data_IF_953758766514
#
_entry.id   IF_953758766514
#
_cell.length_a   1.000
_cell.length_b   1.000
_cell.length_c   1.000
_cell.angle_alpha   90.00
_cell.angle_beta   90.00
_cell.angle_gamma   90.00
#
_symmetry.space_group_name_H-M   'P 1'
#
loop_
_entity.id
_entity.type
_entity.pdbx_description
1 polymer ?
#
# COMPACT_ATOMS: atom_id res chain seq x y z
N UNK A 1 -14.01 64.60 19.21
CA UNK A 1 -13.04 63.83 18.68
C UNK A 1 -12.71 62.56 19.73
N UNK A 2 -13.03 61.32 19.42
CA UNK A 2 -12.72 60.37 20.38
C UNK A 2 -12.29 59.32 18.93
N UNK A 3 -10.78 59.21 19.07
CA UNK A 3 -10.30 57.62 18.07
C UNK A 3 -9.51 56.43 19.11
N UNK A 4 -10.06 55.42 18.41
CA UNK A 4 -9.06 54.49 18.72
C UNK A 4 -9.23 52.90 20.26
N UNK A 5 -9.84 52.28 20.35
CA UNK A 5 -9.40 51.18 20.92
C UNK A 5 -9.12 50.05 19.89
N UNK A 6 -9.52 50.52 18.49
CA UNK A 6 -9.65 48.81 17.62
C UNK A 6 -8.17 48.35 17.47
N UNK A 7 -7.04 49.40 17.22
CA UNK A 7 -6.23 48.65 16.71
C UNK A 7 -4.98 47.82 17.48
N UNK A 8 -5.15 48.03 19.00
CA UNK A 8 -4.50 47.37 20.18
C UNK A 8 -5.26 45.52 20.04
N UNK A 9 -6.25 45.94 20.19
CA UNK A 9 -6.42 43.93 19.99
C UNK A 9 -6.33 43.14 18.90
N UNK A 10 -6.30 43.66 17.21
CA UNK A 10 -5.25 42.97 16.13
C UNK A 10 -3.81 43.08 16.41
N UNK A 11 -3.39 43.69 17.21
CA UNK A 11 -1.57 43.08 16.94
C UNK A 11 -1.34 42.31 18.73
N UNK A 12 -2.25 42.09 19.52
CA UNK A 12 -2.43 40.97 20.37
C UNK A 12 -2.67 39.43 20.04
N UNK A 13 -3.66 39.96 19.13
CA UNK A 13 -3.84 38.40 18.29
C UNK A 13 -3.22 37.85 17.72
N UNK A 14 -2.25 38.46 16.94
CA UNK A 14 -0.87 38.31 15.79
C UNK A 14 0.12 37.76 16.81
N UNK A 15 0.43 38.64 17.70
CA UNK A 15 1.23 37.78 18.67
C UNK A 15 0.90 36.86 19.83
N UNK A 16 -0.05 36.51 19.93
CA UNK A 16 -0.77 35.21 20.19
C UNK A 16 -0.77 34.21 19.47
N UNK A 17 -0.97 34.42 18.26
CA UNK A 17 -0.59 33.26 16.74
C UNK A 17 0.68 33.34 16.57
N UNK A 18 1.52 33.96 16.84
CA UNK A 18 2.75 34.10 16.34
C UNK A 18 3.50 32.79 18.17
N UNK A 19 3.13 33.13 18.85
CA UNK A 19 4.00 32.26 19.84
C UNK A 19 3.26 30.58 20.07
N UNK A 20 2.16 30.29 19.54
CA UNK A 20 1.59 28.88 19.44
C UNK A 20 2.40 28.30 17.81
N UNK A 21 2.55 28.68 17.32
CA UNK A 21 3.07 27.96 16.52
C UNK A 21 4.25 27.76 16.22
N UNK A 22 5.53 28.43 16.79
CA UNK A 22 7.09 28.13 17.13
C UNK A 22 7.17 26.16 17.99
N UNK A 23 6.18 26.24 19.23
CA UNK A 23 6.36 25.10 19.64
C UNK A 23 5.64 23.77 18.83
N UNK A 24 4.76 23.98 18.42
CA UNK A 24 3.93 23.10 17.34
C UNK A 24 4.84 22.42 16.70
N UNK A 25 5.82 22.85 15.69
CA UNK A 25 6.72 22.97 14.78
C UNK A 25 7.78 21.78 15.21
N UNK A 26 8.18 22.03 16.25
CA UNK A 26 9.19 20.99 16.88
C UNK A 26 8.78 19.39 17.39
N UNK A 27 7.66 20.12 17.91
CA UNK A 27 6.66 18.70 18.31
C UNK A 27 6.18 17.80 17.09
N UNK A 28 6.21 18.50 16.06
CA UNK A 28 5.60 17.65 14.87
C UNK A 28 6.85 16.77 13.54
N UNK A 29 8.00 17.30 13.84
CA UNK A 29 9.19 16.56 13.79
C UNK A 29 9.62 15.45 14.49
N UNK A 30 9.05 15.62 15.77
CA UNK A 30 9.30 14.49 16.66
C UNK A 30 8.33 13.28 16.97
N UNK A 31 7.39 13.42 16.61
CA UNK A 31 6.12 12.31 16.48
C UNK A 31 6.30 11.82 14.91
N UNK A 32 6.40 12.90 14.14
CA UNK A 32 7.00 11.94 12.63
C UNK A 32 8.09 11.04 12.55
N UNK A 33 9.28 11.35 13.35
CA UNK A 33 10.45 10.38 13.57
C UNK A 33 9.83 9.38 14.01
N UNK A 34 9.34 9.33 15.26
CA UNK A 34 8.72 8.22 15.92
C UNK A 34 8.16 7.41 15.30
N UNK A 35 7.06 7.82 14.54
CA UNK A 35 6.53 6.91 13.39
C UNK A 35 6.86 6.20 12.31
N UNK A 36 7.57 6.68 12.11
CA UNK A 36 8.65 6.46 11.02
C UNK A 36 9.43 5.68 11.20
N UNK A 37 10.27 5.71 12.54
CA UNK A 37 11.02 4.53 12.59
C UNK A 37 9.94 2.95 13.36
N UNK A 38 9.34 3.27 13.92
CA UNK A 38 7.99 2.48 14.13
C UNK A 38 7.86 1.43 13.06
N UNK A 39 7.09 1.98 12.02
CA UNK A 39 6.90 1.52 10.75
C UNK A 39 8.11 1.12 10.19
N UNK A 40 9.38 1.80 10.26
CA UNK A 40 10.53 1.11 9.84
C UNK A 40 11.07 0.44 10.30
N UNK A 41 10.79 -0.13 11.29
CA UNK A 41 11.19 -0.93 12.15
C UNK A 41 10.60 -2.14 12.19
N UNK A 42 9.18 -2.33 12.08
CA UNK A 42 8.42 -2.92 11.57
C UNK A 42 8.29 -3.89 10.31
N UNK A 43 8.75 -2.92 9.20
CA UNK A 43 8.96 -3.61 7.92
C UNK A 43 10.24 -3.88 7.75
N UNK A 44 11.52 -3.62 8.17
CA UNK A 44 12.87 -4.27 8.31
C UNK A 44 12.39 -5.81 9.04
N UNK A 45 12.08 -5.83 10.06
CA UNK A 45 11.55 -7.21 11.04
C UNK A 45 10.86 -7.84 9.93
N UNK A 46 9.86 -7.53 9.39
CA UNK A 46 9.27 -8.59 8.24
C UNK A 46 10.16 -8.57 7.37
N UNK A 47 11.03 -7.80 6.64
CA UNK A 47 11.72 -8.11 5.58
C UNK A 47 12.64 -9.31 5.99
N UNK A 48 13.23 -9.14 7.15
CA UNK A 48 14.53 -9.82 7.65
C UNK A 48 14.02 -11.21 7.97
N UNK A 49 12.55 -11.78 8.33
CA UNK A 49 11.95 -12.72 8.13
C UNK A 49 11.76 -13.03 6.86
N UNK A 50 11.19 -12.20 5.53
CA UNK A 50 11.26 -12.69 4.39
C UNK A 50 12.45 -13.43 3.78
N UNK A 51 13.30 -12.56 4.34
CA UNK A 51 14.82 -12.69 3.22
C UNK A 51 15.26 -13.90 3.69
N UNK A 52 15.67 -14.31 5.10
CA UNK A 52 15.51 -15.56 5.78
C UNK A 52 14.92 -17.03 5.23
N UNK A 53 13.55 -16.62 4.87
CA UNK A 53 12.61 -17.90 4.27
C UNK A 53 12.91 -17.86 2.98
N UNK A 54 12.86 -16.93 2.19
CA UNK A 54 13.76 -17.46 0.70
C UNK A 54 14.82 -17.89 0.52
N UNK A 55 15.85 -17.66 1.02
CA UNK A 55 17.91 -18.36 1.43
C UNK A 55 17.24 -19.97 1.67
N UNK A 56 15.87 -20.37 2.47
CA UNK A 56 15.98 -21.48 3.20
C UNK A 56 15.12 -22.28 2.04
N UNK A 57 14.27 -21.99 1.19
CA UNK A 57 13.85 -22.47 0.02
C UNK A 57 14.48 -22.87 -0.88
N UNK A 58 15.53 -21.75 -1.47
CA UNK A 58 16.70 -21.93 -2.76
C UNK A 58 17.80 -22.75 -2.32
N UNK A 59 18.15 -23.28 -0.62
CA UNK A 59 19.14 -24.27 -0.41
C UNK A 59 18.58 -25.47 -0.69
N UNK A 60 17.17 -25.35 -0.35
CA UNK A 60 16.40 -27.01 -0.12
C UNK A 60 16.45 -27.16 -1.91
N UNK A 61 15.58 -26.51 -2.50
CA UNK A 61 15.76 -27.00 -4.07
C UNK A 61 17.55 -27.16 -4.67
N UNK A 62 18.51 -26.53 -3.95
CA UNK A 62 19.84 -26.81 -4.77
C UNK A 62 20.29 -28.48 -4.11
N UNK A 63 19.66 -28.31 -3.00
CA UNK A 63 20.28 -29.85 -2.26
C UNK A 63 19.37 -30.76 -2.94
N UNK A 64 18.59 -30.54 -3.07
CA UNK A 64 17.80 -31.93 -3.82
C UNK A 64 18.28 -32.28 -5.64
N UNK A 65 18.66 -31.63 -6.39
CA UNK A 65 19.72 -31.52 -7.59
C UNK A 65 20.76 -32.30 -7.30
N UNK A 66 21.67 -32.58 -6.19
CA UNK A 66 22.32 -33.10 -6.13
C UNK A 66 22.57 -34.91 -5.32
N UNK A 67 21.56 -35.19 -5.30
CA UNK A 67 21.20 -36.46 -4.72
C UNK A 67 20.22 -37.15 -5.37
N UNK A 68 20.74 -37.59 -6.60
CA UNK A 68 20.21 -38.54 -8.12
C UNK A 68 19.38 -39.80 -7.29
N UNK A 69 18.11 -39.54 -6.70
CA UNK A 69 16.99 -40.78 -6.28
C UNK A 69 15.59 -40.71 -7.03
N UNK A 70 15.25 -40.86 -7.97
CA UNK A 70 13.51 -40.69 -8.46
C UNK A 70 12.94 -40.66 -6.90
N UNK A 71 12.32 -39.87 -5.95
CA UNK A 71 11.55 -39.93 -5.09
C UNK A 71 10.68 -39.14 -6.24
N UNK A 72 9.35 -39.83 -6.79
CA UNK A 72 8.32 -38.89 -7.22
C UNK A 72 7.67 -37.99 -5.86
N UNK A 73 8.36 -37.10 -5.55
CA UNK A 73 7.46 -36.44 -4.15
C UNK A 73 6.21 -35.89 -5.08
N UNK A 74 5.22 -36.16 -4.69
CA UNK A 74 3.86 -36.02 -5.36
C UNK A 74 3.99 -34.09 -4.68
N UNK A 75 3.89 -33.26 -6.16
CA UNK A 75 3.60 -32.05 -6.07
C UNK A 75 2.50 -31.93 -5.17
N UNK A 76 2.79 -31.79 -3.43
CA UNK A 76 1.57 -30.95 -3.36
C UNK A 76 0.24 -30.51 -3.86
N UNK A 77 -1.33 -30.51 -3.56
CA UNK A 77 -2.10 -30.40 -4.46
C UNK A 77 -2.36 -28.95 -5.60
N UNK A 78 -1.14 -28.00 -4.36
CA UNK A 78 -0.85 -27.07 -4.88
C UNK A 78 -0.36 -26.29 -6.21
N UNK A 79 0.42 -27.00 -6.23
CA UNK A 79 1.61 -26.70 -6.92
C UNK A 79 1.32 -27.59 -8.84
N UNK A 80 -0.16 -27.96 -8.91
CA UNK A 80 -0.97 -28.14 -10.06
C UNK A 80 -1.77 -27.28 -10.34
N UNK A 81 -2.64 -26.71 -9.83
CA UNK A 81 -3.74 -25.60 -9.47
C UNK A 81 -3.65 -24.30 -9.90
N UNK A 82 -2.37 -23.69 -9.75
CA UNK A 82 -1.70 -22.03 -10.01
C UNK A 82 -1.90 -22.33 -11.72
N UNK A 83 -1.24 -23.08 -11.86
CA UNK A 83 -1.29 -23.39 -13.40
C UNK A 83 -2.28 -24.10 -14.00
N UNK A 84 -3.11 -24.30 -13.73
CA UNK A 84 -4.41 -24.97 -14.19
C UNK A 84 -5.39 -23.47 -14.91
N UNK A 85 -5.81 -24.07 -15.75
CA UNK A 85 -6.93 -23.19 -16.59
C UNK A 85 -7.85 -22.57 -15.45
N UNK A 86 -8.12 -23.18 -14.29
CA UNK A 86 -9.47 -22.39 -13.34
C UNK A 86 -8.10 -21.69 -12.35
N UNK A 87 -7.02 -21.83 -12.09
CA UNK A 87 -6.10 -20.87 -11.66
C UNK A 87 -5.92 -19.80 -12.12
N UNK A 88 -5.64 -20.22 -13.39
CA UNK A 88 -4.87 -18.82 -14.02
C UNK A 88 -6.19 -17.76 -13.93
N UNK A 89 -7.82 -18.65 -14.48
CA UNK A 89 -8.86 -17.52 -14.17
C UNK A 89 -8.57 -16.76 -13.15
N UNK A 90 -8.58 -17.44 -11.91
CA UNK A 90 -8.76 -17.02 -10.54
C UNK A 90 -7.90 -16.19 -10.29
N UNK A 91 -6.92 -16.08 -10.91
CA UNK A 91 -5.50 -15.08 -10.61
C UNK A 91 -6.06 -13.73 -11.28
N UNK A 92 -6.40 -14.05 -12.69
CA UNK A 92 -6.47 -12.69 -13.91
C UNK A 92 -7.69 -12.45 -13.07
N UNK A 93 -8.81 -12.99 -12.69
CA UNK A 93 -10.05 -12.39 -12.12
C UNK A 93 -9.78 -11.43 -10.76
N UNK A 94 -8.50 -11.48 -9.81
CA UNK A 94 -8.07 -11.52 -8.55
C UNK A 94 -7.40 -9.70 -9.05
N UNK A 95 -6.80 -9.75 -9.97
CA UNK A 95 -5.65 -8.77 -10.96
C UNK A 95 -6.70 -7.85 -11.41
N UNK A 96 -7.61 -8.33 -12.19
CA UNK A 96 -8.64 -7.49 -13.02
C UNK A 96 -9.28 -6.65 -11.33
N UNK A 97 -10.25 -7.01 -10.50
CA UNK A 97 -10.54 -6.57 -9.63
C UNK A 97 -10.00 -5.80 -8.96
N UNK A 98 -8.97 -5.79 -8.52
CA UNK A 98 -7.76 -5.36 -7.78
C UNK A 98 -7.73 -3.82 -8.60
N UNK A 99 -7.42 -4.05 -9.82
CA UNK A 99 -6.97 -2.89 -11.14
C UNK A 99 -8.29 -1.82 -11.16
N UNK A 100 -9.53 -2.50 -10.53
CA UNK A 100 -10.34 -1.59 -10.81
C UNK A 100 -10.64 -0.62 -9.51
N UNK A 101 -10.38 -1.49 -8.26
CA UNK A 101 -10.19 -0.60 -7.18
C UNK A 101 -8.92 0.23 -7.10
N UNK A 102 -7.93 -0.17 -7.42
CA UNK A 102 -6.77 1.18 -7.64
C UNK A 102 -7.07 2.16 -8.57
N UNK A 103 -7.53 1.82 -9.79
CA UNK A 103 -8.41 2.82 -10.66
C UNK A 103 -9.39 4.06 -10.18
N UNK A 104 -10.18 3.60 -9.29
CA UNK A 104 -11.18 4.54 -8.25
C UNK A 104 -9.79 5.38 -7.40
N UNK A 105 -9.09 4.64 -6.21
CA UNK A 105 -7.89 5.02 -5.96
C UNK A 105 -7.21 6.57 -6.94
N UNK A 106 -6.38 5.89 -7.63
CA UNK A 106 -5.89 7.04 -8.72
C UNK A 106 -7.06 8.08 -9.31
N UNK A 107 -8.08 7.94 -9.53
CA UNK A 107 -9.03 9.03 -10.24
C UNK A 107 -9.13 9.91 -9.19
N UNK A 108 -9.54 9.22 -7.90
CA UNK A 108 -10.15 9.88 -6.63
C UNK A 108 -8.75 11.17 -6.50
N UNK A 109 -7.32 10.58 -6.32
CA UNK A 109 -6.65 11.14 -6.29
C UNK A 109 -6.18 12.61 -6.93
N UNK A 110 -5.77 11.68 -8.17
CA UNK A 110 -6.11 12.92 -9.74
C UNK A 110 -6.98 14.11 -9.17
N UNK A 111 -8.27 13.68 -9.23
CA UNK A 111 -9.39 14.68 -9.34
C UNK A 111 -8.98 15.99 -8.05
N UNK A 112 -8.19 15.13 -6.50
CA UNK A 112 -8.25 16.15 -5.77
C UNK A 112 -6.56 17.04 -6.24
N UNK A 113 -6.18 16.64 -6.82
CA UNK A 113 -4.61 17.39 -7.09
C UNK A 113 -5.34 18.82 -8.42
N UNK A 114 -6.58 17.95 -9.02
CA UNK A 114 -6.67 18.77 -9.92
C UNK A 114 -7.56 19.87 -9.57
N UNK A 115 -7.66 19.87 -8.24
CA UNK A 115 -8.84 20.51 -7.94
C UNK A 115 -9.86 20.63 -8.39
N UNK A 116 -10.89 19.78 -9.08
CA UNK A 116 -11.83 19.50 -9.80
C UNK A 116 -13.20 19.28 -9.18
N UNK A 117 -14.11 20.19 -8.88
CA UNK A 117 -15.48 20.20 -7.97
C UNK A 117 -16.04 19.23 -8.59
N UNK A 118 -16.33 18.12 -7.36
CA UNK A 118 -17.68 17.14 -7.44
C UNK A 118 -18.37 17.03 -5.95
N UNK A 119 -19.05 15.73 -5.99
CA UNK A 119 -19.63 15.85 -5.05
C UNK A 119 -19.24 15.72 -3.76
N UNK A 120 -19.74 15.97 -2.75
CA UNK A 120 -18.78 15.85 -1.15
C UNK A 120 -18.25 14.32 -0.70
N UNK A 121 -19.28 13.47 -1.33
CA UNK A 121 -19.21 12.16 -1.14
C UNK A 121 -18.16 11.79 -1.79
N UNK A 122 -17.19 11.99 -2.78
CA UNK A 122 -16.68 11.30 -3.35
C UNK A 122 -14.56 11.49 -2.81
N UNK A 123 -15.21 12.38 -2.27
CA UNK A 123 -13.84 12.17 -1.15
C UNK A 123 -14.09 11.23 -0.39
N UNK A 124 -14.26 10.13 -0.27
CA UNK A 124 -14.85 8.72 0.48
C UNK A 124 -14.21 7.47 -0.37
N UNK A 125 -14.12 7.77 -1.94
CA UNK A 125 -13.80 6.68 -2.65
C UNK A 125 -12.08 5.98 -2.48
N UNK A 126 -11.62 6.66 -2.55
CA UNK A 126 -10.15 6.08 -1.92
C UNK A 126 -10.20 5.46 -0.34
N UNK A 127 -10.25 6.04 0.57
CA UNK A 127 -10.52 5.21 1.95
C UNK A 127 -11.83 3.90 1.14
N UNK A 128 -12.89 3.82 0.73
CA UNK A 128 -13.61 2.77 0.46
C UNK A 128 -13.05 2.14 -0.54
N UNK A 129 -12.35 2.29 -1.31
CA UNK A 129 -11.69 1.54 -2.60
C UNK A 129 -10.32 0.70 -1.41
N UNK A 130 -9.71 1.26 -0.64
CA UNK A 130 -8.54 0.38 0.17
C UNK A 130 -9.55 -0.67 1.12
N UNK A 131 -10.89 0.10 1.72
CA UNK A 131 -11.08 -0.82 2.73
C UNK A 131 -11.96 -2.01 1.93
N UNK A 132 -12.13 -2.22 0.96
CA UNK A 132 -13.14 -3.17 -0.09
C UNK A 132 -11.76 -3.94 -0.23
N UNK A 133 -10.45 -3.39 -0.95
CA UNK A 133 -9.47 -4.43 -1.58
C UNK A 133 -8.63 -4.77 -0.68
N UNK A 134 -8.27 -4.35 0.88
CA UNK A 134 -7.98 -5.18 2.02
C UNK A 134 -8.99 -6.30 2.60
N UNK A 135 -10.09 -5.90 2.51
CA UNK A 135 -11.43 -7.22 2.87
C UNK A 135 -11.34 -8.21 1.87
N UNK A 136 -11.02 -7.55 0.72
CA UNK A 136 -10.92 -8.94 -0.58
C UNK A 136 -9.70 -9.66 -0.10
N UNK A 137 -8.56 -9.25 0.09
CA UNK A 137 -7.51 -9.50 0.15
C UNK A 137 -7.70 -10.74 1.43
N UNK A 138 -8.28 -9.94 2.68
CA UNK A 138 -8.34 -11.00 3.76
C UNK A 138 -9.00 -12.00 3.70
N UNK A 139 -10.20 -12.16 3.10
CA UNK A 139 -11.25 -13.30 2.30
C UNK A 139 -10.92 -14.27 1.30
N UNK A 140 -10.99 -13.58 -0.23
CA UNK A 140 -10.69 -13.81 -0.85
C UNK A 140 -9.77 -13.94 -2.02
N UNK A 141 -8.79 -13.71 -1.63
CA UNK A 141 -7.33 -13.70 -2.72
C UNK A 141 -6.83 -15.22 -2.59
N UNK A 142 -7.01 -16.33 -1.92
CA UNK A 142 -6.53 -17.15 -1.88
C UNK A 142 -7.60 -18.46 -1.41
N UNK A 143 -7.93 -18.93 -2.23
CA UNK A 143 -8.89 -20.08 -2.33
C UNK A 143 -8.77 -21.33 -0.78
N UNK A 144 -7.36 -21.80 -0.69
CA UNK A 144 -7.25 -22.39 0.00
C UNK A 144 -6.82 -21.88 1.44
N UNK A 145 -6.82 -20.47 1.32
CA UNK A 145 -6.89 -19.50 2.76
C UNK A 145 -8.07 -19.92 3.61
N UNK A 146 -7.42 -19.59 4.75
CA UNK A 146 -8.79 -19.14 5.84
C UNK A 146 -9.27 -17.76 5.63
N UNK A 147 -10.64 -17.30 5.66
CA UNK A 147 -11.39 -18.18 6.06
C UNK A 147 -12.18 -18.97 5.57
N UNK A 148 -11.97 -19.21 4.06
CA UNK A 148 -12.46 -19.39 2.92
C UNK A 148 -12.27 -21.14 2.58
N UNK A 149 -10.87 -20.78 2.72
CA UNK A 149 -9.86 -22.82 2.19
C UNK A 149 -10.78 -23.02 3.49
N UNK A 150 -9.54 -24.61 3.40
CA UNK A 150 -9.27 -25.47 4.07
C UNK A 150 -8.19 -25.69 4.93
N UNK A 151 -7.33 -24.41 4.87
CA UNK A 151 -6.08 -23.85 5.55
C UNK A 151 -6.62 -23.54 7.47
N UNK A 152 -6.27 -23.81 8.45
CA UNK A 152 -6.68 -23.29 9.90
C UNK A 152 -6.01 -21.79 9.54
N UNK A 153 -6.67 -21.05 10.71
CA UNK A 153 -6.10 -19.48 10.78
C UNK A 153 -4.01 -19.54 10.80
N UNK A 154 -3.91 -20.63 12.07
CA UNK A 154 -2.65 -20.56 12.03
C UNK A 154 -1.64 -20.95 10.72
N UNK A 155 -2.07 -21.59 10.08
CA UNK A 155 -1.28 -22.33 8.50
C UNK A 155 -1.81 -21.11 7.47
N UNK A 156 -2.38 -20.15 8.10
CA UNK A 156 -2.68 -19.13 6.52
C UNK A 156 -1.72 -18.19 6.94
N UNK A 157 -1.46 -17.39 8.25
CA UNK A 157 -1.13 -16.26 8.91
C UNK A 157 0.51 -17.09 9.19
N UNK A 158 0.89 -18.24 9.55
CA UNK A 158 1.87 -18.37 10.49
C UNK A 158 2.51 -19.83 9.31
N UNK A 159 2.19 -20.06 8.50
CA UNK A 159 2.39 -21.01 7.16
C UNK A 159 4.06 -20.75 7.03
N UNK A 160 4.42 -21.93 6.04
CA UNK A 160 5.75 -21.41 5.42
C UNK A 160 5.13 -20.45 3.53
N UNK A 161 3.96 -20.79 3.56
CA UNK A 161 3.35 -20.36 1.98
C UNK A 161 3.76 -18.66 2.15
N UNK A 162 4.63 -18.09 1.07
CA UNK A 162 4.85 -16.75 1.12
C UNK A 162 4.01 -16.39 0.82
N UNK A 163 3.03 -16.40 -0.59
CA UNK A 163 2.07 -16.20 -1.46
C UNK A 163 0.83 -15.46 -0.87
N UNK A 164 0.97 -16.40 -0.09
CA UNK A 164 -0.66 -16.10 1.23
C UNK A 164 -0.33 -14.77 2.61
N UNK A 165 0.97 -15.60 2.49
CA UNK A 165 1.54 -14.32 3.82
C UNK A 165 1.25 -13.31 3.45
N UNK A 166 1.97 -12.84 2.24
CA UNK A 166 2.31 -11.37 1.64
C UNK A 166 0.79 -10.79 1.04
N UNK A 167 -0.36 -11.89 0.65
CA UNK A 167 -1.81 -11.15 0.46
C UNK A 167 -2.71 -10.76 1.87
N UNK A 168 -2.61 -11.48 3.18
CA UNK A 168 -2.97 -11.23 3.88
C UNK A 168 -2.48 -10.01 4.53
N UNK A 169 -1.31 -10.16 4.69
CA UNK A 169 -0.47 -8.83 5.26
C UNK A 169 -0.85 -7.87 4.76
N UNK A 170 -0.63 -7.90 3.15
CA UNK A 170 -1.05 -6.39 2.35
C UNK A 170 -2.52 -5.99 2.43
N UNK A 171 -3.52 -7.30 2.85
CA UNK A 171 -4.85 -6.47 3.06
C UNK A 171 -5.39 -6.38 4.49
N UNK A 172 -4.30 -6.21 4.99
CA UNK A 172 -4.59 -6.07 6.55
C UNK A 172 -3.85 -4.62 6.97
N UNK A 173 -2.67 -4.42 5.93
CA UNK A 173 -2.55 -3.19 5.83
C UNK A 173 -3.31 -2.14 5.17
N UNK A 174 -3.76 -2.41 4.14
CA UNK A 174 -4.78 -1.89 3.10
C UNK A 174 -6.21 -1.57 3.76
N UNK A 175 -6.86 -1.81 4.83
CA UNK A 175 -7.64 -2.29 6.06
C UNK A 175 -6.86 -1.01 6.81
N UNK A 176 -6.41 -1.48 7.53
CA UNK A 176 -5.79 0.03 8.43
C UNK A 176 -5.26 1.08 8.05
N UNK A 177 -4.71 1.11 6.43
CA UNK A 177 -4.74 2.60 6.19
C UNK A 177 -5.84 3.37 5.51
N UNK A 178 -6.92 2.27 4.94
CA UNK A 178 -7.78 2.55 4.46
C UNK A 178 -8.70 3.41 6.03
N UNK A 179 -8.66 2.62 7.20
CA UNK A 179 -9.27 3.72 8.23
C UNK A 179 -8.70 4.60 8.37
N UNK A 180 -7.42 4.67 8.42
CA UNK A 180 -6.90 5.84 8.69
C UNK A 180 -7.19 6.91 8.17
N UNK A 181 -7.22 6.58 6.54
CA UNK A 181 -7.80 7.75 5.84
C UNK A 181 -9.06 8.08 5.64
N UNK A 182 -9.85 7.10 5.90
CA UNK A 182 -11.54 7.44 6.51
C UNK A 182 -12.03 8.05 7.65
N UNK A 183 -11.16 8.15 8.98
CA UNK A 183 -10.93 8.90 9.92
C UNK A 183 -10.57 10.50 9.80
N UNK A 184 -9.36 10.22 8.71
CA UNK A 184 -8.64 12.03 8.37
C UNK A 184 -9.69 12.77 7.13
N UNK A 185 -10.39 11.95 7.09
CA UNK A 185 -11.60 12.48 5.45
C UNK A 185 -12.99 12.75 6.62
N UNK A 186 -13.12 12.54 7.76
CA UNK A 186 -14.39 12.48 8.46
C UNK A 186 -13.60 13.55 9.39
N UNK A 187 -12.49 14.22 9.37
CA UNK A 187 -12.03 15.25 10.28
C UNK A 187 -11.81 14.89 12.11
N UNK A 188 -11.41 13.74 12.18
CA UNK A 188 -11.29 12.78 13.23
C UNK A 188 -9.81 12.64 13.36
N UNK A 189 -8.97 12.65 12.64
CA UNK A 189 -7.78 12.70 12.59
C UNK A 189 -6.82 13.81 12.27
N UNK A 190 -6.41 14.59 12.98
CA UNK A 190 -5.78 15.90 11.99
C UNK A 190 -4.59 16.09 12.56
N UNK A 191 -3.95 15.26 12.68
CA UNK A 191 -2.48 15.68 13.18
C UNK A 191 -1.74 15.02 12.11
N UNK A 192 -0.98 16.21 11.18
CA UNK A 192 -0.44 15.83 10.50
C UNK A 192 0.65 14.49 9.99
N UNK A 193 1.25 13.89 10.61
CA UNK A 193 1.60 12.48 10.80
C UNK A 193 0.90 11.45 9.93
N UNK A 194 -0.47 11.61 10.36
CA UNK A 194 -1.47 10.43 9.88
C UNK A 194 -1.71 10.50 8.33
N UNK A 195 -0.83 11.43 7.54
CA UNK A 195 -0.49 11.65 6.13
C UNK A 195 0.33 10.53 5.52
N UNK A 196 1.42 10.29 6.17
CA UNK A 196 2.29 9.48 6.01
C UNK A 196 1.63 7.93 5.63
N UNK A 197 0.88 7.42 6.66
CA UNK A 197 0.75 5.81 6.56
C UNK A 197 0.08 5.46 4.70
N UNK A 198 -0.24 6.75 3.76
CA UNK A 198 -0.92 6.11 2.86
C UNK A 198 -0.12 5.99 1.77
N UNK A 199 1.38 7.16 1.46
CA UNK A 199 2.33 6.84 0.87
C UNK A 199 3.61 5.57 1.32
N UNK A 200 3.57 5.83 2.22
CA UNK A 200 4.24 4.64 2.90
C UNK A 200 3.92 2.69 2.75
N UNK A 201 1.97 3.29 2.64
CA UNK A 201 1.67 1.64 2.35
C UNK A 201 1.70 1.55 0.81
N UNK A 202 2.12 2.18 -0.04
CA UNK A 202 2.52 2.52 -1.17
C UNK A 202 3.85 2.03 -1.34
N UNK A 203 5.17 2.55 -0.79
CA UNK A 203 6.28 1.90 -1.05
C UNK A 203 6.35 0.67 -0.34
N UNK A 204 5.72 -0.01 0.61
CA UNK A 204 5.65 -0.77 1.27
C UNK A 204 5.42 -1.98 0.43
N UNK A 205 3.54 -1.95 -0.29
CA UNK A 205 3.36 -3.05 -1.11
C UNK A 205 4.17 -2.88 -2.76
N UNK A 206 4.91 -1.77 -2.91
CA UNK A 206 6.09 -2.06 -4.61
C UNK A 206 6.53 -2.67 -3.87
N UNK A 207 7.96 -2.98 -2.61
CA UNK A 207 8.86 -3.66 -2.37
C UNK A 207 8.45 -4.90 -2.20
N UNK A 208 6.92 -5.35 -1.39
CA UNK A 208 6.91 -7.01 -1.78
C UNK A 208 6.29 -7.50 -2.52
N UNK A 209 6.38 -6.58 -4.09
CA UNK A 209 5.86 -6.89 -4.84
C UNK A 209 6.96 -7.57 -6.05
N UNK A 210 8.49 -7.16 -5.60
CA UNK A 210 9.91 -7.68 -5.99
C UNK A 210 10.35 -9.49 -5.75
N UNK A 211 9.64 -9.59 -4.77
CA UNK A 211 9.74 -10.55 -3.81
C UNK A 211 8.57 -11.45 -4.29
N UNK A 212 7.56 -11.14 -5.05
CA UNK A 212 6.19 -11.90 -5.16
C UNK A 212 6.73 -13.27 -6.23
N UNK A 213 6.19 -14.40 -6.01
CA UNK A 213 6.33 -15.45 -6.92
C UNK A 213 5.72 -16.22 -6.74
N UNK A 214 5.23 -16.99 -7.98
CA UNK A 214 3.93 -17.72 -8.21
C UNK A 214 4.85 -18.53 -8.89
N UNK A 215 5.53 -19.88 -7.65
CA UNK A 215 6.14 -20.91 -7.53
C UNK A 215 6.63 -21.45 -9.19
N UNK A 216 6.27 -22.46 -9.39
CA UNK A 216 6.62 -23.60 -10.90
C UNK A 216 5.35 -23.00 -11.95
N UNK A 217 5.39 -21.75 -12.41
CA UNK A 217 4.47 -21.52 -13.43
C UNK A 217 4.88 -21.34 -14.74
N UNK A 218 4.51 -21.57 -15.88
CA UNK A 218 4.94 -21.78 -17.43
C UNK A 218 5.39 -19.75 -17.46
N UNK A 219 4.40 -18.70 -17.00
CA UNK A 219 4.35 -17.66 -17.06
C UNK A 219 5.04 -16.66 -16.38
N UNK A 220 5.82 -17.82 -15.30
CA UNK A 220 6.63 -16.62 -13.83
C UNK A 220 7.43 -15.80 -14.64
N UNK A 221 8.34 -15.83 -15.61
CA UNK A 221 9.26 -15.01 -16.21
C UNK A 221 8.59 -13.17 -15.91
N UNK A 222 6.97 -13.71 -16.75
CA UNK A 222 6.32 -12.69 -17.49
C UNK A 222 5.83 -12.14 -16.25
N UNK A 223 5.37 -12.65 -15.05
CA UNK A 223 4.57 -12.44 -13.82
C UNK A 223 5.38 -11.89 -13.03
N UNK A 224 6.87 -12.16 -12.91
CA UNK A 224 8.28 -11.36 -12.47
C UNK A 224 8.24 -10.10 -13.02
N UNK A 225 8.32 -10.14 -14.26
CA UNK A 225 8.13 -8.71 -15.05
C UNK A 225 7.48 -7.72 -14.59
N UNK A 226 5.83 -7.83 -14.52
CA UNK A 226 4.66 -7.26 -14.42
C UNK A 226 4.78 -6.69 -13.48
N UNK A 227 5.13 -7.54 -11.83
CA UNK A 227 5.30 -7.12 -10.40
C UNK A 227 6.31 -6.51 -10.38
N UNK A 228 7.53 -6.71 -11.21
CA UNK A 228 8.62 -5.72 -10.73
C UNK A 228 8.31 -4.09 -11.60
N UNK A 229 7.47 -4.10 -12.70
CA UNK A 229 6.99 -3.01 -12.84
C UNK A 229 6.09 -1.99 -11.93
N UNK A 230 4.93 -2.75 -11.90
CA UNK A 230 4.05 -2.29 -10.82
C UNK A 230 4.69 -1.93 -9.46
N UNK A 231 5.47 -2.70 -8.79
CA UNK A 231 6.79 -2.12 -7.69
C UNK A 231 7.52 -0.98 -8.29
N UNK A 232 7.85 -0.47 -9.43
CA UNK A 232 8.71 0.14 -9.60
C UNK A 232 7.99 1.41 -9.67
N UNK A 233 6.85 1.18 -9.92
CA UNK A 233 5.80 2.41 -9.92
C UNK A 233 5.29 2.41 -8.78
N UNK A 234 4.66 1.84 -8.01
CA UNK A 234 3.88 1.76 -6.54
C UNK A 234 4.85 2.60 -5.67
N UNK A 235 6.70 2.17 -5.51
CA UNK A 235 7.56 2.61 -4.85
C UNK A 235 7.32 4.69 -5.35
N UNK A 236 7.54 4.94 -7.08
CA UNK A 236 7.64 6.19 -7.00
C UNK A 236 6.54 6.77 -6.64
N UNK A 237 5.52 6.54 -6.79
CA UNK A 237 4.51 6.55 -6.69
C UNK A 237 4.36 7.22 -4.74
N UNK A 238 4.46 6.24 -4.44
CA UNK A 238 4.66 6.54 -2.57
C UNK A 238 5.73 7.80 -2.45
N UNK A 239 6.89 7.58 -3.11
CA UNK A 239 7.85 8.13 -2.59
C UNK A 239 7.61 9.79 -2.98
N UNK A 240 7.04 10.22 -4.45
CA UNK A 240 6.49 11.45 -5.03
C UNK A 240 5.76 11.75 -3.87
N UNK A 241 5.16 11.01 -3.84
CA UNK A 241 3.45 11.89 -2.50
C UNK A 241 4.11 12.23 -1.28
N UNK A 242 4.92 10.91 -0.40
CA UNK A 242 5.77 11.76 0.49
C UNK A 242 6.45 12.78 0.23
N UNK A 243 7.31 12.83 -0.50
CA UNK A 243 7.90 13.92 -0.83
C UNK A 243 6.51 15.44 -1.43
N UNK A 244 6.16 15.19 -1.62
CA UNK A 244 4.89 16.36 -1.96
C UNK A 244 4.34 17.06 -0.19
N UNK A 245 4.25 15.84 0.22
CA UNK A 245 3.27 16.31 1.37
C UNK A 245 4.20 16.74 2.59
N UNK A 246 5.34 16.45 2.30
CA UNK A 246 6.75 17.02 3.04
C UNK A 246 7.59 18.61 3.31
N UNK A 247 7.26 18.62 1.72
CA UNK A 247 7.44 19.98 1.42
C UNK A 247 6.60 20.77 0.81
N UNK A 248 5.19 20.85 1.16
CA UNK A 248 4.10 21.89 1.20
C UNK A 248 3.88 22.84 1.95
N UNK A 249 4.38 23.79 1.74
CA UNK A 249 4.90 24.89 2.72
C UNK A 249 3.17 25.56 2.72
N UNK A 250 2.83 26.13 3.60
CA UNK A 250 1.71 27.07 3.88
C UNK A 250 1.05 28.11 3.42
N UNK A 251 2.62 28.51 2.69
CA UNK A 251 2.38 30.16 1.83
C UNK A 251 2.30 29.74 0.39
N UNK A 252 2.49 28.74 -0.48
CA UNK A 252 2.32 28.07 -1.78
C UNK A 252 1.05 28.10 -2.03
N UNK A 253 0.33 28.05 -2.05
CA UNK A 253 -1.22 27.77 -2.63
C UNK A 253 -1.03 27.09 -4.27
N UNK A 254 -0.36 26.56 -4.85
CA UNK A 254 -0.03 26.45 -5.80
C UNK A 254 0.42 25.06 -5.32
N UNK A 255 -0.60 23.56 -6.19
CA UNK A 255 -0.41 22.46 -6.12
C UNK A 255 1.04 22.11 -6.73
N UNK A 256 2.15 21.42 -5.80
CA UNK A 256 3.34 20.86 -6.39
C UNK A 256 3.17 19.37 -7.51
N UNK A 257 3.82 19.89 -8.71
CA UNK A 257 4.34 19.04 -9.58
C UNK A 257 3.89 17.44 -9.49
N UNK A 258 5.13 17.03 -8.12
CA UNK A 258 4.94 15.97 -7.72
C UNK A 258 3.87 15.66 -7.26
N UNK A 259 2.57 16.28 -6.94
CA UNK A 259 1.29 15.85 -6.18
C UNK A 259 0.56 15.41 -7.59
N UNK A 260 0.69 15.81 -8.96
CA UNK A 260 0.34 14.49 -10.31
C UNK A 260 1.02 13.32 -10.21
N UNK A 261 2.13 13.19 -10.26
CA UNK A 261 3.20 12.25 -10.20
C UNK A 261 2.18 10.81 -9.51
N UNK A 262 2.09 11.05 -8.41
CA UNK A 262 1.51 10.00 -7.11
C UNK A 262 -0.23 9.24 -7.76
N UNK A 263 -1.05 10.32 -8.36
CA UNK A 263 -1.76 9.88 -9.06
C UNK A 263 -1.71 9.21 -10.13
N UNK A 264 -1.39 9.45 -11.07
CA UNK A 264 -1.27 9.38 -12.48
C UNK A 264 0.36 8.07 -12.58
N UNK A 265 0.79 7.35 -11.78
CA UNK A 265 1.18 6.58 -11.32
C UNK A 265 0.64 5.40 -10.96
N UNK A 266 -0.11 5.83 -9.60
CA UNK A 266 -1.40 5.14 -9.42
C UNK A 266 -2.46 4.67 -10.73
N UNK A 267 -2.94 5.36 -11.36
CA UNK A 267 -3.73 5.42 -12.52
C UNK A 267 -2.76 4.08 -13.80
N UNK A 268 -1.64 4.27 -13.99
CA UNK A 268 -0.39 3.13 -14.53
C UNK A 268 -0.74 2.08 -13.85
N UNK A 269 -0.72 1.28 -12.82
CA UNK A 269 -1.18 0.47 -12.10
C UNK A 269 -2.08 -0.02 -12.33
N UNK A 270 -3.31 0.66 -12.33
CA UNK A 270 -4.62 0.35 -12.51
C UNK A 270 -4.97 -0.21 -13.47
N UNK A 271 -4.45 0.24 -14.91
CA UNK A 271 -4.95 -0.13 -16.16
C UNK A 271 -4.01 -1.13 -16.42
N UNK A 272 -2.93 -1.74 -15.70
CA UNK A 272 -1.85 -2.54 -15.99
C UNK A 272 -2.33 -3.92 -15.34
N UNK A 273 -2.76 -3.69 -14.35
CA UNK A 273 -3.99 -4.96 -13.64
C UNK A 273 -4.83 -4.92 -14.11
N UNK A 274 -5.66 -4.48 -14.99
CA UNK A 274 -6.67 -4.60 -15.67
C UNK A 274 -6.66 -5.45 -16.67
N UNK A 275 -5.04 -5.40 -17.81
CA UNK A 275 -4.86 -5.88 -18.65
C UNK A 275 -3.72 -7.27 -18.03
N UNK A 276 -3.86 -7.23 -17.28
CA UNK A 276 -3.07 -8.33 -16.71
C UNK A 276 -3.45 -9.70 -17.44
N UNK A 277 -2.85 -10.71 -17.40
CA UNK A 277 -3.09 -11.73 -18.29
C UNK A 277 -1.78 -12.89 -17.67
N UNK A 278 -2.31 -14.26 -17.33
CA UNK A 278 -1.00 -15.24 -17.41
C UNK A 278 -0.44 -16.07 -18.75
#
# INVERSE_FOLDING_TARGET
MVQRPVQLAGQAFLLLRNSRDGGMWHGLHRSCRVGFVILLSLFLSAASVWVQHSEHDQRSAHEEVTTGHEHHTAAGPQAGWEGSIAGIAYSEFNHHLSGMLVLIIGLSELRQSLAIPLWAWTRFLLPGALLTAGSFLLIWSDHNAWPIGPMSFMQTFFGSDSEIFQHKSYGLLSVTVGVIELLRRLGQIRHAAWVAPLPLFAIIGGLMLFGHSHGVHPSAAKIATDHAMMGSMAVTAGSSKLLSDWFRSPSHAQSSKWELIWPFLILLIGIQLLIYSE
#
